data_IF_031820194251
#
_entry.id   IF_031820194251
#
_cell.length_a   1.000
_cell.length_b   1.000
_cell.length_c   1.000
_cell.angle_alpha   90.00
_cell.angle_beta   90.00
_cell.angle_gamma   90.00
#
_symmetry.space_group_name_H-M   'P 1'
#
loop_
_entity.id
_entity.type
_entity.pdbx_description
1 polymer ?
#
# COMPACT_ATOMS: atom_id res chain seq x y z
N UNK A 1 4.09 15.63 16.87
CA UNK A 1 3.20 14.80 16.38
C UNK A 1 2.82 14.97 15.09
N UNK A 2 2.04 16.12 15.35
CA UNK A 2 1.14 16.57 13.91
C UNK A 2 1.82 16.68 12.36
N UNK A 3 2.85 17.34 12.58
CA UNK A 3 3.81 17.61 11.48
C UNK A 3 4.46 16.21 10.85
N UNK A 4 4.63 14.86 11.67
CA UNK A 4 4.76 14.35 11.30
C UNK A 4 4.35 13.16 10.27
N UNK A 5 2.80 13.08 10.98
CA UNK A 5 1.90 12.72 10.57
C UNK A 5 1.89 13.17 9.09
N UNK A 6 1.49 14.71 8.43
CA UNK A 6 1.65 15.15 7.78
C UNK A 6 2.32 14.64 6.69
N UNK A 7 3.64 14.39 6.76
CA UNK A 7 4.75 13.98 5.60
C UNK A 7 4.57 12.74 5.16
N UNK A 8 3.91 11.86 6.49
CA UNK A 8 3.74 10.22 5.97
C UNK A 8 2.22 9.99 5.29
N UNK A 9 1.22 10.84 5.47
CA UNK A 9 -0.11 10.87 4.84
C UNK A 9 0.15 10.49 3.42
N UNK A 10 -0.35 9.71 2.96
CA UNK A 10 -0.02 9.24 1.00
C UNK A 10 -1.88 9.19 1.11
N UNK A 11 -2.45 8.93 1.30
CA UNK A 11 -3.86 9.34 0.76
C UNK A 11 -4.89 10.68 1.60
N UNK A 12 -5.74 10.87 1.25
CA UNK A 12 -7.01 11.71 2.42
C UNK A 12 -8.03 11.22 1.94
N UNK A 13 -8.34 10.39 1.27
CA UNK A 13 -9.74 9.59 0.69
C UNK A 13 -9.64 8.03 1.76
N UNK A 14 -10.63 8.13 2.28
CA UNK A 14 -10.59 6.52 2.56
C UNK A 14 -10.86 5.71 1.46
N UNK A 15 -10.90 4.11 1.94
CA UNK A 15 -10.33 3.00 0.51
C UNK A 15 -11.92 2.82 0.53
N UNK A 16 -13.36 3.34 0.47
CA UNK A 16 -14.00 2.96 -0.23
C UNK A 16 -14.45 4.28 -1.08
N UNK A 17 -14.49 5.35 -0.55
CA UNK A 17 -13.99 6.66 -1.58
C UNK A 17 -12.75 6.62 -2.44
N UNK A 18 -11.68 5.89 -2.13
CA UNK A 18 -10.68 5.82 -3.13
C UNK A 18 -11.25 4.60 -4.48
N UNK A 19 -11.89 3.77 -3.92
CA UNK A 19 -12.32 2.46 -5.21
C UNK A 19 -13.86 3.29 -5.70
N UNK A 20 -14.87 3.89 -5.00
CA UNK A 20 -16.23 4.46 -5.97
C UNK A 20 -15.78 5.16 -6.71
N UNK A 21 -14.88 6.63 -5.75
CA UNK A 21 -15.05 8.06 -6.73
C UNK A 21 -13.51 7.68 -8.17
N UNK A 22 -12.47 7.48 -7.24
CA UNK A 22 -11.36 7.49 -8.18
C UNK A 22 -10.65 6.44 -8.59
N UNK A 23 -11.74 5.27 -9.19
CA UNK A 23 -11.49 4.13 -9.43
C UNK A 23 -10.32 3.47 -9.07
N UNK A 24 -9.54 3.32 -8.30
CA UNK A 24 -8.58 2.93 -7.35
C UNK A 24 -8.80 1.49 -7.00
N UNK A 25 -8.22 0.38 -7.55
CA UNK A 25 -8.10 -1.27 -7.88
C UNK A 25 -7.15 -2.00 -7.61
N UNK A 26 -6.28 -0.89 -7.07
CA UNK A 26 -5.06 -1.40 -6.02
C UNK A 26 -4.42 -0.88 -5.19
N UNK A 27 -4.52 -1.57 -4.04
CA UNK A 27 -3.73 -0.92 -2.23
C UNK A 27 -2.39 -1.38 -2.50
N UNK A 28 -1.50 -0.62 -1.34
CA UNK A 28 -0.34 -0.52 -0.81
C UNK A 28 -0.63 -0.81 0.37
N UNK A 29 -0.36 -2.04 1.28
CA UNK A 29 -0.51 -3.11 2.74
C UNK A 29 0.56 -2.91 3.06
N UNK A 30 1.09 -2.00 3.95
CA UNK A 30 2.28 -2.40 4.96
C UNK A 30 2.24 -2.64 5.95
N UNK A 31 2.47 -3.72 6.96
CA UNK A 31 2.39 -3.64 7.97
C UNK A 31 3.66 -4.28 8.84
N UNK A 32 3.50 -4.00 10.15
CA UNK A 32 4.58 -4.73 11.06
C UNK A 32 3.67 -5.18 11.98
N UNK A 33 4.97 -6.17 12.68
CA UNK A 33 3.92 -6.83 14.27
C UNK A 33 3.90 -6.35 15.48
N UNK A 34 3.24 -5.74 16.48
CA UNK A 34 3.21 -5.30 17.54
C UNK A 34 2.60 -6.07 18.66
N UNK A 35 3.45 -6.95 19.16
CA UNK A 35 3.44 -7.41 20.61
C UNK A 35 1.94 -8.80 19.91
N UNK A 36 2.31 -9.18 18.72
CA UNK A 36 1.62 -10.43 17.49
C UNK A 36 0.68 -9.73 16.67
N UNK A 37 0.79 -8.83 16.89
CA UNK A 37 -0.92 -7.83 16.29
C UNK A 37 -0.24 -7.07 15.11
N UNK A 38 -0.19 -7.39 13.82
CA UNK A 38 -0.63 -6.82 12.30
C UNK A 38 -1.16 -5.24 12.96
N UNK A 39 0.18 -4.23 12.75
CA UNK A 39 -0.66 -3.16 12.45
C UNK A 39 0.07 -2.20 11.53
N UNK A 40 -0.88 -1.45 10.44
CA UNK A 40 -0.68 -0.87 9.83
C UNK A 40 0.65 0.57 9.71
N UNK A 41 1.45 0.28 8.60
CA UNK A 41 2.66 1.71 9.00
C UNK A 41 2.87 2.41 7.60
N UNK A 42 3.69 3.04 7.57
CA UNK A 42 4.09 3.58 6.56
C UNK A 42 5.93 4.54 7.08
N UNK A 43 6.55 3.56 6.89
CA UNK A 43 7.84 3.79 7.71
C UNK A 43 7.81 3.78 8.70
N UNK A 44 7.67 4.84 9.91
CA UNK A 44 8.50 5.12 11.35
C UNK A 44 6.83 5.12 11.82
N UNK A 45 5.82 5.42 11.28
CA UNK A 45 4.61 6.10 11.63
C UNK A 45 3.65 4.69 11.13
N UNK A 46 2.97 4.34 13.02
CA UNK A 46 1.81 3.47 13.08
C UNK A 46 0.41 4.56 12.76
N UNK A 47 -0.25 3.89 11.76
CA UNK A 47 -1.28 4.43 11.74
C UNK A 47 -2.53 3.78 12.86
N UNK A 48 -3.73 4.32 13.36
CA UNK A 48 -4.15 4.39 14.42
C UNK A 48 -5.57 3.62 13.57
N UNK A 49 -5.48 2.51 12.86
CA UNK A 49 -6.72 1.74 12.21
C UNK A 49 -6.50 0.46 13.31
N UNK A 50 -7.37 0.29 14.24
CA UNK A 50 -7.50 -1.27 14.94
C UNK A 50 -7.54 -2.10 14.12
N UNK A 51 -6.99 -3.38 14.31
CA UNK A 51 -7.09 -4.59 13.06
C UNK A 51 -8.86 -4.87 12.92
N UNK A 52 -9.74 -4.39 13.58
CA UNK A 52 -11.08 -4.48 12.79
C UNK A 52 -11.72 -3.63 11.97
N UNK A 53 -10.31 -2.54 11.96
CA UNK A 53 -10.79 -1.12 10.77
C UNK A 53 -10.34 -1.96 9.65
N UNK A 54 -8.91 -2.67 9.53
CA UNK A 54 -8.54 -3.45 8.55
C UNK A 54 -9.49 -4.54 8.46
N UNK A 55 -9.77 -5.22 8.80
CA UNK A 55 -10.71 -6.57 8.68
C UNK A 55 -11.87 -5.69 8.13
N UNK A 56 -12.40 -5.43 8.71
CA UNK A 56 -13.95 -4.58 7.63
C UNK A 56 -13.43 -4.25 6.51
N UNK A 57 -12.25 -3.26 6.14
CA UNK A 57 -12.17 -2.86 5.20
C UNK A 57 -11.74 -3.74 3.60
N UNK A 58 -11.07 -4.55 4.21
CA UNK A 58 -11.12 -5.93 3.59
C UNK A 58 -12.64 -6.58 3.20
N UNK A 59 -13.02 -6.71 4.20
CA UNK A 59 -14.07 -7.47 3.79
C UNK A 59 -14.83 -6.37 2.91
N UNK A 60 -15.39 -5.26 2.65
CA UNK A 60 -15.77 -4.90 1.95
C UNK A 60 -15.10 -4.71 0.43
N UNK A 61 -13.72 -4.63 0.95
CA UNK A 61 -13.47 -5.05 -0.85
C UNK A 61 -13.30 -6.46 -1.34
N UNK A 62 -13.30 -7.51 -0.62
CA UNK A 62 -13.87 -8.65 -1.06
C UNK A 62 -15.00 -8.48 -1.59
N UNK A 63 -15.95 -8.17 -1.32
CA UNK A 63 -17.24 -7.85 -2.22
C UNK A 63 -17.26 -7.02 -3.58
N UNK A 64 -15.77 -6.33 -4.01
CA UNK A 64 -15.53 -5.83 -5.33
C UNK A 64 -14.85 -6.74 -6.33
N UNK A 65 -15.33 -6.37 -7.33
CA UNK A 65 -14.85 -6.85 -8.77
C UNK A 65 -13.03 -6.53 -8.82
N UNK A 66 -12.14 -6.97 -9.24
CA UNK A 66 -10.63 -6.60 -9.69
C UNK A 66 -9.80 -5.70 -9.02
N UNK A 67 -10.02 -6.28 -7.36
CA UNK A 67 -9.12 -5.70 -6.44
C UNK A 67 -8.10 -6.26 -6.02
N UNK A 68 -6.80 -5.59 -6.25
CA UNK A 68 -5.43 -5.82 -6.11
C UNK A 68 -4.72 -4.93 -4.97
N UNK A 69 -4.13 -6.38 -3.74
CA UNK A 69 -3.72 -5.71 -2.47
C UNK A 69 -1.71 -5.77 -2.88
N UNK A 70 -0.94 -5.35 -2.83
CA UNK A 70 0.39 -5.25 -2.64
C UNK A 70 0.48 -5.29 -1.59
N UNK A 71 1.06 -6.45 -0.17
CA UNK A 71 1.45 -6.78 0.76
C UNK A 71 2.87 -6.18 1.42
N UNK A 72 3.21 -5.53 1.71
CA UNK A 72 4.66 -5.48 2.35
C UNK A 72 4.72 -5.66 4.10
N UNK A 73 5.97 -6.49 3.96
CA UNK A 73 6.44 -6.05 5.55
C UNK A 73 7.28 -4.89 5.25
N UNK A 74 6.90 -3.82 5.98
CA UNK A 74 8.03 -2.77 6.55
C UNK A 74 8.63 -2.59 7.45
N UNK A 75 9.98 -2.76 7.86
CA UNK A 75 10.51 -2.38 8.70
C UNK A 75 11.59 -1.80 8.01
N UNK A 76 12.37 -0.96 8.57
CA UNK A 76 12.83 0.32 8.45
C UNK A 76 14.22 -0.02 8.96
N UNK A 77 14.79 -0.96 9.23
CA UNK A 77 15.72 -1.15 9.53
C UNK A 77 16.85 -1.98 9.05
N UNK A 78 17.59 -1.64 9.12
CA UNK A 78 19.17 -2.85 8.72
C UNK A 78 18.96 -3.76 9.85
N UNK A 79 18.46 -3.74 10.33
CA UNK A 79 18.13 -4.61 11.37
C UNK A 79 17.52 -6.03 10.73
N UNK A 80 17.99 -6.95 10.57
CA UNK A 80 17.31 -8.43 9.90
C UNK A 80 16.07 -8.90 10.71
N UNK A 81 14.44 -9.25 10.07
CA UNK A 81 14.00 -9.28 10.51
C UNK A 81 14.27 -10.87 11.30
N UNK A 82 13.64 -10.87 12.59
CA UNK A 82 13.66 -11.91 13.37
C UNK A 82 12.91 -13.10 12.97
N UNK A 83 13.14 -14.46 12.98
CA UNK A 83 12.20 -15.58 12.80
C UNK A 83 10.68 -15.36 13.44
N UNK A 84 10.63 -14.62 14.16
CA UNK A 84 8.88 -14.86 14.41
C UNK A 84 8.61 -14.10 14.00
N UNK A 85 8.90 -12.42 13.52
CA UNK A 85 8.07 -11.69 12.77
C UNK A 85 8.28 -12.29 10.94
N UNK A 86 8.86 -13.04 10.30
CA UNK A 86 8.91 -13.91 9.33
C UNK A 86 7.64 -14.36 9.47
N UNK A 87 7.61 -15.02 10.63
CA UNK A 87 6.63 -16.68 10.59
C UNK A 87 5.33 -15.61 10.46
N UNK A 88 5.11 -14.89 11.70
CA UNK A 88 3.79 -13.83 11.93
C UNK A 88 3.42 -13.22 10.19
N UNK A 89 4.17 -12.85 9.33
CA UNK A 89 4.27 -12.24 8.32
C UNK A 89 3.10 -13.06 7.73
N UNK A 90 4.28 -14.21 7.20
CA UNK A 90 3.90 -15.53 6.54
C UNK A 90 2.30 -16.24 7.05
N UNK A 91 2.23 -16.51 8.43
CA UNK A 91 0.68 -16.56 8.84
C UNK A 91 -0.21 -15.42 8.04
N UNK A 92 0.02 -14.06 8.65
CA UNK A 92 -1.05 -12.91 8.58
C UNK A 92 -1.08 -12.92 6.57
N UNK A 93 -0.24 -13.19 5.76
CA UNK A 93 -0.49 -13.65 3.85
C UNK A 93 -1.04 -14.68 3.97
N UNK A 94 -1.16 -15.89 4.92
CA UNK A 94 -2.15 -17.04 4.69
C UNK A 94 -3.62 -16.57 4.57
N UNK A 95 -3.68 -16.27 6.06
CA UNK A 95 -5.20 -15.35 6.18
C UNK A 95 -5.63 -14.72 5.52
N UNK A 96 -4.68 -13.90 5.14
CA UNK A 96 -5.34 -13.23 3.80
C UNK A 96 -5.86 -13.26 2.78
N UNK A 97 -5.45 -14.81 1.94
CA UNK A 97 -5.74 -15.30 0.87
C UNK A 97 -6.76 -16.45 1.46
N UNK A 98 -6.85 -17.13 2.59
CA UNK A 98 -8.22 -17.60 3.02
C UNK A 98 -9.24 -16.51 3.32
N UNK A 99 -9.36 -15.72 4.19
CA UNK A 99 -10.16 -15.03 4.29
C UNK A 99 -10.86 -14.33 3.08
N UNK A 100 -10.19 -13.38 2.26
CA UNK A 100 -10.56 -12.72 1.16
C UNK A 100 -10.36 -12.79 -0.42
N UNK A 101 -11.13 -14.35 0.01
CA UNK A 101 -10.03 -15.12 -1.94
C UNK A 101 -11.23 -14.65 -3.06
N UNK A 102 -11.61 -13.48 -3.11
CA UNK A 102 -11.83 -12.43 -4.24
C UNK A 102 -10.56 -11.20 -4.46
N UNK A 103 -10.01 -11.11 -3.30
CA UNK A 103 -8.50 -10.20 -3.69
C UNK A 103 -7.44 -10.75 -4.18
N UNK A 104 -6.89 -10.31 -5.12
CA UNK A 104 -5.94 -10.49 -5.70
C UNK A 104 -4.31 -9.70 -4.56
N UNK A 105 -3.79 -11.10 -3.78
CA UNK A 105 -2.11 -10.38 -3.26
C UNK A 105 -1.30 -10.98 -3.84
N UNK A 106 -0.58 -9.94 -4.08
CA UNK A 106 1.04 -10.01 -4.29
C UNK A 106 1.92 -9.25 -3.33
N UNK A 107 3.04 -9.80 -3.53
CA UNK A 107 4.63 -9.10 -2.30
C UNK A 107 4.97 -7.81 -2.94
N UNK A 108 4.64 -7.43 -2.20
CA UNK A 108 5.60 -5.86 -2.59
C UNK A 108 7.34 -6.38 -2.62
N UNK A 109 8.08 -5.70 -3.27
CA UNK A 109 9.99 -5.46 -2.93
C UNK A 109 9.96 -4.44 -1.69
N UNK A 110 9.96 -4.90 -0.91
CA UNK A 110 10.65 -4.26 0.70
C UNK A 110 12.12 -3.20 0.12
N UNK A 111 12.62 -2.25 0.14
CA UNK A 111 13.98 -2.07 -0.69
C UNK A 111 15.13 -2.49 0.59
N UNK A 112 14.84 -2.91 1.65
CA UNK A 112 15.39 -3.51 2.19
C UNK A 112 15.50 -5.33 2.88
N UNK A 113 14.48 -5.41 1.72
CA UNK A 113 14.22 -6.89 2.03
C UNK A 113 14.49 -7.58 0.74
N UNK A 114 15.27 -8.32 -0.43
CA UNK A 114 15.03 -8.91 -1.28
C UNK A 114 14.58 -10.83 -1.00
N UNK A 115 14.07 -10.85 0.04
CA UNK A 115 13.59 -12.17 0.09
C UNK A 115 11.98 -12.09 0.56
N UNK A 116 11.54 -12.82 -0.46
CA UNK A 116 9.88 -13.39 -0.86
C UNK A 116 9.51 -14.37 -0.11
N UNK A 117 8.89 -14.19 1.46
CA UNK A 117 8.53 -14.76 2.06
C UNK A 117 7.48 -15.41 2.79
N UNK A 118 6.57 -14.93 1.73
CA UNK A 118 5.18 -15.51 1.40
C UNK A 118 4.89 -15.57 -0.22
N UNK A 119 4.30 -16.76 -0.97
CA UNK A 119 4.36 -17.00 -2.49
C UNK A 119 2.60 -16.79 -2.16
N UNK A 120 2.17 -15.51 -2.63
CA UNK A 120 1.00 -15.56 -3.01
C UNK A 120 0.65 -16.38 -4.34
N UNK A 121 -0.64 -16.94 -4.20
CA UNK A 121 -1.58 -17.35 -5.71
C UNK A 121 -1.27 -16.52 -6.59
N UNK A 122 -1.24 -15.45 -6.63
CA UNK A 122 -1.30 -13.96 -7.11
C UNK A 122 0.15 -13.30 -7.34
N UNK A 123 0.97 -14.00 -7.88
CA UNK A 123 2.55 -12.90 -7.53
C UNK A 123 3.33 -12.43 -9.00
N UNK A 124 3.06 -11.68 -9.82
CA UNK A 124 3.40 -10.82 -10.65
C UNK A 124 4.51 -10.77 -10.25
N UNK A 125 5.27 -10.00 -10.98
CA UNK A 125 6.53 -9.39 -11.51
C UNK A 125 5.95 -8.05 -10.51
N UNK A 126 6.60 -7.18 -9.76
CA UNK A 126 6.37 -5.82 -9.66
C UNK A 126 6.82 -5.02 -10.65
N UNK A 127 7.65 -5.50 -11.19
CA UNK A 127 8.23 -4.38 -12.79
C UNK A 127 7.17 -5.01 -13.91
N UNK A 128 6.57 -5.65 -14.03
CA UNK A 128 5.78 -5.99 -15.02
C UNK A 128 3.93 -5.28 -14.64
N UNK A 129 3.76 -5.48 -13.47
CA UNK A 129 2.44 -5.00 -13.33
C UNK A 129 2.32 -3.28 -12.59
N UNK A 130 3.13 -2.77 -11.97
CA UNK A 130 3.31 -1.74 -11.53
C UNK A 130 4.02 -0.82 -11.98
N UNK A 131 3.62 0.63 -12.09
CA UNK A 131 4.35 1.72 -12.56
C UNK A 131 4.72 3.13 -11.19
N UNK A 132 6.01 2.60 -10.62
CA UNK A 132 6.27 4.14 -9.79
C UNK A 132 6.57 5.19 -10.31
N UNK A 133 5.81 5.98 -10.57
CA UNK A 133 6.06 7.34 -11.18
C UNK A 133 7.05 8.75 -10.19
N UNK A 134 6.96 8.40 -9.28
CA UNK A 134 7.64 8.70 -8.28
C UNK A 134 9.15 8.70 -8.08
N UNK A 135 9.91 9.82 -9.07
CA UNK A 135 11.21 10.20 -8.95
C UNK A 135 11.49 11.24 -8.36
N UNK A 136 10.98 11.06 -6.56
CA UNK A 136 11.05 12.47 -5.85
C UNK A 136 12.53 12.92 -5.90
N UNK A 137 12.68 14.18 -6.19
CA UNK A 137 13.99 15.16 -5.54
C UNK A 137 13.97 14.66 -4.17
N UNK A 138 14.89 14.88 -3.60
CA UNK A 138 14.87 14.84 -1.98
C UNK A 138 14.04 15.33 -0.98
N UNK A 139 13.34 16.56 -1.44
CA UNK A 139 12.47 17.09 -1.22
C UNK A 139 10.86 17.03 -1.32
N UNK A 140 10.90 16.20 -2.73
CA UNK A 140 9.68 16.05 -2.52
C UNK A 140 9.00 14.25 -1.64
N UNK A 141 10.31 13.67 -1.31
CA UNK A 141 9.82 12.77 -0.51
C UNK A 141 9.59 13.24 0.89
N UNK A 142 9.64 14.67 1.30
CA UNK A 142 9.39 15.01 2.64
C UNK A 142 7.72 15.97 2.47
N UNK A 143 7.42 15.60 1.30
CA UNK A 143 6.31 17.20 0.66
C UNK A 143 5.28 15.86 0.11
N UNK A 144 4.70 14.48 0.32
CA UNK A 144 4.23 13.95 -1.09
C UNK A 144 2.56 14.20 -1.34
N UNK A 145 2.15 15.37 -0.71
CA UNK A 145 1.47 16.26 -0.88
C UNK A 145 1.54 17.44 -1.94
N UNK A 146 2.29 17.90 -1.69
CA UNK A 146 2.92 19.07 -2.77
C UNK A 146 3.30 18.39 -3.90
N UNK A 147 4.02 17.49 -3.93
CA UNK A 147 4.10 16.81 -5.04
C UNK A 147 2.96 16.35 -6.30
N UNK A 148 2.49 15.95 -5.56
CA UNK A 148 0.92 15.17 -6.43
C UNK A 148 0.08 16.47 -6.81
N UNK A 149 -0.25 17.33 -5.47
CA UNK A 149 -0.94 18.42 -5.87
C UNK A 149 -0.42 18.94 -7.45
N UNK A 150 1.06 18.75 -7.83
CA UNK A 150 1.47 19.19 -8.81
C UNK A 150 1.73 18.35 -10.19
N UNK A 151 1.70 17.22 -9.63
CA UNK A 151 1.81 16.61 -10.85
C UNK A 151 1.04 15.37 -11.37
N UNK A 152 0.20 14.69 -10.06
CA UNK A 152 -0.64 13.75 -10.78
C UNK A 152 -1.95 13.92 -11.90
N UNK A 153 -2.28 15.63 -11.92
CA UNK A 153 -3.20 15.44 -13.20
C UNK A 153 -2.26 14.72 -14.22
N UNK A 154 -1.30 15.30 -14.71
CA UNK A 154 -0.32 15.33 -15.68
C UNK A 154 -0.05 13.71 -16.11
N UNK A 155 0.81 13.31 -14.90
CA UNK A 155 1.13 11.64 -14.72
C UNK A 155 -0.05 11.07 -14.71
N UNK A 156 -1.21 11.23 -14.48
CA UNK A 156 -2.96 10.54 -15.07
C UNK A 156 -3.13 10.50 -16.22
N UNK A 157 -2.86 11.87 -17.23
CA UNK A 157 -3.05 11.77 -18.24
C UNK A 157 -2.07 11.24 -19.25
N UNK A 158 -0.64 10.84 -18.67
CA UNK A 158 0.04 10.64 -19.79
C UNK A 158 0.39 9.21 -19.64
N UNK A 159 -0.96 8.25 -18.41
CA UNK A 159 -0.84 6.94 -18.45
C UNK A 159 0.64 5.94 -17.95
N UNK A 160 0.00 4.96 -18.39
CA UNK A 160 1.14 3.74 -18.45
C UNK A 160 1.17 2.78 -18.94
N UNK A 161 2.06 1.66 -19.44
CA UNK A 161 1.73 0.46 -20.37
C UNK A 161 1.64 -0.79 -18.97
N UNK A 162 1.63 -0.18 -17.96
CA UNK A 162 1.70 -0.92 -16.88
C UNK A 162 -0.14 -1.17 -16.12
N UNK A 163 -0.38 -2.28 -15.38
CA UNK A 163 -1.64 -2.76 -15.29
C UNK A 163 -1.88 -1.61 -14.17
N UNK A 164 -1.01 -1.29 -13.41
CA UNK A 164 -1.50 -0.28 -12.36
C UNK A 164 -0.54 0.86 -12.21
N UNK A 165 -1.07 2.06 -11.91
CA UNK A 165 -0.31 3.05 -11.38
C UNK A 165 -0.18 3.76 -10.07
N UNK A 166 1.18 3.75 -9.39
CA UNK A 166 0.89 3.91 -7.97
C UNK A 166 0.86 5.75 -7.61
N UNK A 167 -0.14 5.85 -7.25
CA UNK A 167 -0.04 7.44 -6.95
C UNK A 167 -0.67 7.53 -5.63
N UNK A 168 0.10 8.91 -5.10
CA UNK A 168 -0.43 9.42 -3.63
C UNK A 168 -1.28 10.01 -4.35
N UNK A 169 -2.47 10.50 -2.67
CA UNK A 169 -3.15 11.67 -3.22
C UNK A 169 -3.92 11.69 -4.59
N UNK A 170 -4.56 10.70 -4.79
CA UNK A 170 -5.59 10.23 -5.82
C UNK A 170 -6.66 11.32 -6.06
N UNK A 171 -6.99 11.86 -4.96
CA UNK A 171 -7.75 13.06 -5.15
C UNK A 171 -6.92 14.33 -5.76
N UNK A 172 -6.06 14.10 -6.70
CA UNK A 172 -5.17 15.62 -7.33
C UNK A 172 -5.03 15.03 -8.97
N UNK A 173 -5.92 13.60 -9.06
CA UNK A 173 -5.56 12.89 -10.83
C UNK A 173 -6.84 13.63 -11.28
N UNK A 174 -7.88 13.80 -10.44
CA UNK A 174 -8.92 14.07 -11.36
C UNK A 174 -9.53 15.71 -10.63
N UNK A 175 -9.94 16.58 -11.06
CA UNK A 175 -10.55 17.66 -11.07
C UNK A 175 -11.68 17.45 -10.14
N UNK A 176 -12.17 18.06 -8.94
CA UNK A 176 -13.12 17.94 -7.98
C UNK A 176 -14.67 18.76 -9.05
N UNK A 177 -15.16 17.66 -9.83
CA UNK A 177 -16.60 17.85 -10.07
C UNK A 177 -17.65 18.54 -9.45
#
# INVERSE_FOLDING_TARGET
>A
MKLIRFTAKCQDADIKTQYEKYDVRCFDLRVKFKHGVPVIVHNFIVYDKSPEGLTRDLEWLNDKKDVAIRVILDIRSKIEYTSEQKGMFVDFCYDLERYFPHIKFWNGECIYSREVLYKFKYSPSCKEVYASVMKPKLWDDWYPRMFAKKNNKKIWEEGTNKQYLMLDFVNYCKEAE
#
